data_IF_264021214560
#
_entry.id   IF_264021214560
#
_cell.length_a   1.000
_cell.length_b   1.000
_cell.length_c   1.000
_cell.angle_alpha   90.00
_cell.angle_beta   90.00
_cell.angle_gamma   90.00
#
_symmetry.space_group_name_H-M   'P 1'
#
loop_
_entity.id
_entity.type
_entity.pdbx_description
1 polymer ?
#
# COMPACT_ATOMS: atom_id res chain seq x y z
N UNK A 1 -17.18 -51.08 -11.95
CA UNK A 1 -15.79 -51.04 -11.55
C UNK A 1 -15.74 -49.24 -11.92
N UNK A 2 -16.53 -48.48 -12.63
CA UNK A 2 -16.15 -47.09 -13.78
C UNK A 2 -16.35 -45.92 -12.74
N UNK A 3 -17.68 -45.92 -12.57
CA UNK A 3 -18.24 -44.56 -11.95
C UNK A 3 -17.57 -44.00 -10.79
N UNK A 4 -17.45 -45.17 -9.98
CA UNK A 4 -16.52 -44.49 -8.22
C UNK A 4 -15.61 -43.71 -8.58
N UNK A 5 -14.59 -44.47 -9.36
CA UNK A 5 -13.29 -44.38 -9.53
C UNK A 5 -13.42 -42.80 -10.21
N UNK A 6 -13.83 -42.87 -10.77
CA UNK A 6 -14.06 -41.09 -12.16
C UNK A 6 -14.57 -40.15 -10.66
N UNK A 7 -15.99 -40.43 -10.47
CA UNK A 7 -16.59 -39.82 -9.15
C UNK A 7 -15.28 -39.00 -8.12
N UNK A 8 -14.02 -39.59 -7.40
CA UNK A 8 -13.43 -39.69 -6.64
C UNK A 8 -12.19 -39.12 -7.09
N UNK A 9 -11.90 -38.99 -8.15
CA UNK A 9 -10.96 -38.45 -9.21
C UNK A 9 -10.98 -36.87 -9.64
N UNK A 10 -12.42 -37.16 -9.68
CA UNK A 10 -13.07 -35.78 -10.08
C UNK A 10 -12.80 -34.59 -8.47
N UNK A 11 -13.17 -35.34 -7.36
CA UNK A 11 -13.38 -34.88 -6.05
C UNK A 11 -11.51 -34.54 -5.82
N UNK A 12 -11.16 -34.74 -6.08
CA UNK A 12 -9.06 -34.48 -5.79
C UNK A 12 -8.82 -33.37 -6.87
N UNK A 13 -9.43 -33.09 -7.86
CA UNK A 13 -8.62 -31.92 -8.23
C UNK A 13 -8.90 -30.55 -7.77
N UNK A 14 -10.20 -30.47 -7.25
CA UNK A 14 -10.50 -29.36 -6.50
C UNK A 14 -10.03 -28.55 -5.56
N UNK A 15 -9.13 -29.19 -4.83
CA UNK A 15 -8.36 -28.78 -3.50
C UNK A 15 -7.09 -28.73 -3.90
N UNK A 16 -6.11 -27.99 -5.51
CA UNK A 16 -5.11 -27.45 -5.59
C UNK A 16 -5.05 -26.25 -5.88
N UNK A 17 -6.17 -25.21 -5.69
CA UNK A 17 -6.27 -23.78 -5.54
C UNK A 17 -5.68 -22.74 -4.84
N UNK A 18 -5.30 -23.25 -3.52
CA UNK A 18 -4.98 -21.93 -2.14
C UNK A 18 -3.63 -22.06 -2.63
N UNK A 19 -2.58 -22.27 -2.84
CA UNK A 19 -1.41 -21.56 -2.98
C UNK A 19 -0.84 -19.78 -3.99
N UNK A 20 -1.64 -19.13 -4.63
CA UNK A 20 -1.49 -18.43 -5.43
C UNK A 20 -2.19 -17.55 -5.09
N UNK A 21 -3.39 -17.40 -4.21
CA UNK A 21 -4.42 -16.57 -3.98
C UNK A 21 -4.16 -15.20 -3.27
N UNK A 22 -3.05 -15.17 -2.28
CA UNK A 22 -2.92 -14.49 -1.28
C UNK A 22 -2.11 -13.70 -1.73
N UNK A 23 -0.83 -13.42 -2.90
CA UNK A 23 0.38 -12.37 -3.11
C UNK A 23 -0.40 -11.65 -3.64
N UNK A 24 -1.12 -12.11 -4.74
CA UNK A 24 -2.10 -11.41 -5.79
C UNK A 24 -3.53 -10.60 -4.91
N UNK A 25 -3.80 -11.36 -3.94
CA UNK A 25 -4.90 -10.40 -3.13
C UNK A 25 -4.29 -9.53 -2.23
N UNK A 26 -3.38 -9.54 -1.72
CA UNK A 26 -1.88 -8.65 -0.98
C UNK A 26 -1.53 -7.25 -1.72
N UNK A 27 -1.90 -7.73 -3.22
CA UNK A 27 -1.17 -6.82 -4.39
C UNK A 27 -2.37 -5.49 -4.14
N UNK A 28 -3.49 -6.13 -4.64
CA UNK A 28 -5.00 -5.42 -5.22
C UNK A 28 -5.51 -4.57 -3.79
N UNK A 29 -5.11 -4.86 -2.24
CA UNK A 29 -5.92 -4.41 -1.25
C UNK A 29 -4.52 -3.27 -1.12
N UNK A 30 -3.17 -3.69 -1.38
CA UNK A 30 -2.08 -2.54 -1.03
C UNK A 30 -2.09 -1.09 -2.30
N UNK A 31 -2.00 -1.43 -3.24
CA UNK A 31 -2.96 -0.91 -4.49
C UNK A 31 -3.89 -0.12 -4.04
N UNK A 32 -4.68 -0.53 -3.41
CA UNK A 32 -6.09 0.39 -3.37
C UNK A 32 -5.83 1.15 -2.26
N UNK A 33 -5.24 0.62 -1.36
CA UNK A 33 -4.71 1.49 0.15
C UNK A 33 -3.75 2.62 -0.59
N UNK A 34 -2.81 2.75 -1.34
CA UNK A 34 -1.72 3.50 -1.78
C UNK A 34 -2.57 4.80 -2.80
N UNK A 35 -3.54 4.25 -3.82
CA UNK A 35 -4.30 5.13 -4.43
C UNK A 35 -5.68 6.18 -3.33
N UNK A 36 -6.17 5.29 -2.43
CA UNK A 36 -6.51 5.92 -1.42
C UNK A 36 -5.80 7.01 -0.28
N UNK A 37 -4.79 6.97 -0.17
CA UNK A 37 -3.82 7.35 0.92
C UNK A 37 -3.37 8.89 -0.19
N UNK A 38 -3.05 9.22 -1.20
CA UNK A 38 -2.79 9.75 -2.10
C UNK A 38 -3.73 11.02 -2.59
N UNK A 39 -4.70 10.04 -2.60
CA UNK A 39 -6.08 10.83 -2.86
C UNK A 39 -6.24 12.09 -1.94
N UNK A 40 -6.77 11.21 -0.54
CA UNK A 40 -6.08 12.17 0.80
C UNK A 40 -4.75 13.05 0.78
N UNK A 41 -3.84 12.82 0.09
CA UNK A 41 -2.93 13.20 0.83
C UNK A 41 -2.93 15.19 -0.43
N UNK A 42 -3.54 14.43 -1.54
CA UNK A 42 -3.17 15.20 -2.59
C UNK A 42 -4.90 16.25 -2.18
N UNK A 43 -5.26 16.29 -1.29
CA UNK A 43 -6.64 16.63 -1.28
C UNK A 43 -6.32 17.78 0.16
N UNK A 44 -5.48 17.31 0.92
CA UNK A 44 -5.22 17.83 2.64
C UNK A 44 -6.16 17.73 3.06
N UNK A 45 -6.54 16.21 3.29
CA UNK A 45 -7.91 15.82 4.26
C UNK A 45 -7.59 14.71 5.14
N UNK A 46 -6.79 15.92 5.91
CA UNK A 46 -6.26 14.90 7.07
C UNK A 46 -6.99 13.81 8.13
N UNK A 47 -8.09 13.92 7.96
CA UNK A 47 -9.18 13.13 8.71
C UNK A 47 -8.69 11.76 7.68
N UNK A 48 -9.65 11.73 6.50
CA UNK A 48 -8.81 10.64 5.64
C UNK A 48 -7.84 9.86 5.90
N UNK A 49 -6.29 11.10 6.03
CA UNK A 49 -5.04 10.38 6.05
C UNK A 49 -5.37 9.65 7.22
N UNK A 50 -5.58 10.32 8.51
CA UNK A 50 -5.86 9.54 9.71
C UNK A 50 -6.36 8.35 10.08
N UNK A 51 -7.49 7.77 8.92
CA UNK A 51 -8.38 6.71 8.83
C UNK A 51 -7.57 5.91 7.77
N UNK A 52 -6.25 6.01 7.16
CA UNK A 52 -5.34 5.37 6.58
C UNK A 52 -4.29 4.77 7.36
N UNK A 53 -3.55 5.18 8.37
CA UNK A 53 -2.25 5.16 9.28
C UNK A 53 -3.13 4.16 10.68
N UNK A 54 -1.77 3.26 10.99
CA UNK A 54 -2.24 2.64 12.13
C UNK A 54 -2.30 3.33 13.16
N UNK A 55 -2.26 3.36 14.64
CA UNK A 55 -1.97 4.01 15.02
C UNK A 55 -0.64 4.14 15.91
N UNK A 56 0.37 2.74 15.67
CA UNK A 56 1.41 2.80 16.02
C UNK A 56 2.82 3.19 14.64
N UNK A 57 2.13 4.26 13.67
CA UNK A 57 3.06 4.27 12.46
C UNK A 57 4.26 5.38 13.22
N UNK A 58 5.38 4.32 12.28
CA UNK A 58 6.08 4.97 12.04
C UNK A 58 6.71 5.73 10.87
N UNK A 59 7.26 6.93 10.98
CA UNK A 59 7.47 7.91 9.56
C UNK A 59 8.92 8.15 10.18
N UNK A 60 9.52 8.27 8.82
CA UNK A 60 11.10 8.05 9.12
C UNK A 60 10.94 9.55 7.39
N UNK A 61 10.84 10.82 8.04
CA UNK A 61 11.72 12.03 7.20
C UNK A 61 13.08 12.36 6.81
N UNK A 62 13.17 12.45 5.73
CA UNK A 62 14.80 13.02 5.76
C UNK A 62 15.39 14.18 6.55
N UNK A 63 14.65 15.41 6.87
CA UNK A 63 14.89 16.29 7.73
C UNK A 63 14.38 16.38 9.17
N UNK A 64 13.36 15.86 9.54
CA UNK A 64 13.34 15.83 10.99
C UNK A 64 12.89 14.37 11.33
N UNK A 65 13.66 13.52 11.00
CA UNK A 65 13.77 12.29 11.47
C UNK A 65 12.06 11.47 11.61
N UNK A 66 12.21 10.82 13.00
CA UNK A 66 11.04 9.54 13.10
C UNK A 66 10.18 10.62 13.75
N UNK A 67 9.15 10.07 13.59
CA UNK A 67 7.55 10.49 13.99
C UNK A 67 6.68 8.97 14.27
N UNK A 68 6.37 8.39 15.49
CA UNK A 68 6.09 7.34 15.91
C UNK A 68 4.59 7.27 16.45
N UNK A 69 3.71 8.38 16.10
CA UNK A 69 2.33 8.38 15.79
C UNK A 69 1.46 8.92 14.72
N UNK A 70 0.00 8.24 14.65
CA UNK A 70 -0.38 8.84 13.47
C UNK A 70 -0.98 10.34 13.97
N UNK A 71 -1.38 10.74 15.04
CA UNK A 71 -1.30 12.26 15.03
C UNK A 71 -0.62 13.13 14.72
N UNK A 72 1.06 12.44 15.14
CA UNK A 72 1.93 13.32 15.05
C UNK A 72 2.23 13.61 13.67
N UNK A 73 2.29 12.49 12.80
CA UNK A 73 2.11 12.46 11.14
C UNK A 73 1.17 13.27 10.84
N UNK A 74 -0.23 13.08 11.18
CA UNK A 74 -0.88 14.14 10.56
C UNK A 74 -0.96 15.67 10.42
N UNK A 75 -0.28 15.82 11.87
CA UNK A 75 -0.15 17.59 12.35
C UNK A 75 1.38 17.54 11.63
N UNK A 76 2.36 16.55 11.18
CA UNK A 76 3.58 17.00 10.04
C UNK A 76 3.20 17.54 8.95
N UNK A 77 1.94 16.68 8.25
CA UNK A 77 1.52 17.15 7.21
C UNK A 77 0.89 18.32 6.71
N UNK A 78 -0.04 18.78 8.10
CA UNK A 78 -0.94 19.64 8.10
C UNK A 78 0.28 21.12 8.27
N UNK A 79 0.80 21.24 9.30
CA UNK A 79 1.83 22.42 9.40
C UNK A 79 3.09 22.35 8.49
N UNK A 80 3.12 21.41 7.49
CA UNK A 80 4.23 21.33 6.25
C UNK A 80 3.63 21.06 4.73
N UNK A 81 3.88 20.64 4.25
CA UNK A 81 3.30 20.48 2.70
C UNK A 81 1.78 20.89 2.41
N UNK A 82 0.74 20.54 3.68
CA UNK A 82 -0.76 21.26 3.43
C UNK A 82 -0.84 22.70 4.04
N UNK A 83 0.28 23.28 4.55
CA UNK A 83 0.01 24.57 5.29
C UNK A 83 -0.24 25.70 4.45
N UNK A 84 0.07 25.93 3.62
CA UNK A 84 0.28 26.61 2.17
C UNK A 84 0.05 26.39 0.89
N UNK A 85 -0.19 26.43 -0.37
CA UNK A 85 -0.87 26.40 -1.28
C UNK A 85 0.50 26.33 -2.35
N UNK A 86 1.41 27.23 -1.81
CA UNK A 86 2.62 27.46 -2.59
C UNK A 86 3.60 26.00 -2.08
N UNK A 87 3.41 25.53 -0.82
CA UNK A 87 4.63 24.83 0.26
C UNK A 87 3.49 22.98 -0.72
N UNK A 88 2.60 23.35 -1.49
CA UNK A 88 2.03 21.70 -1.87
C UNK A 88 2.53 21.21 -3.00
N UNK A 89 2.73 19.45 -1.93
CA UNK A 89 2.91 18.93 -3.13
C UNK A 89 2.39 17.86 -3.12
N UNK A 90 2.45 17.27 -4.72
CA UNK A 90 1.56 16.15 -5.14
C UNK A 90 2.08 15.34 -5.66
N UNK A 91 1.50 13.71 -5.48
CA UNK A 91 2.06 12.53 -5.96
C UNK A 91 0.73 12.16 -6.92
N UNK A 92 1.21 11.76 -8.54
CA UNK A 92 0.67 10.96 -8.84
C UNK A 92 1.18 9.87 -9.46
N UNK A 93 0.69 8.64 -9.84
CA UNK A 93 0.88 7.27 -10.17
C UNK A 93 0.71 7.14 -11.56
N UNK A 94 2.14 6.87 -12.43
CA UNK A 94 1.57 6.57 -13.88
C UNK A 94 1.94 5.41 -13.87
N UNK A 95 0.90 4.38 -14.75
CA UNK A 95 0.22 3.22 -14.61
C UNK A 95 1.78 2.11 -15.03
N UNK A 96 3.00 2.91 -15.42
CA UNK A 96 3.86 1.90 -15.91
C UNK A 96 5.10 2.05 -14.46
N UNK A 97 4.84 3.16 -13.68
CA UNK A 97 5.75 3.42 -12.99
C UNK A 97 5.43 2.80 -11.40
N UNK A 98 5.03 2.02 -11.46
CA UNK A 98 4.38 1.02 -10.21
C UNK A 98 4.32 -0.13 -10.87
N UNK A 99 5.39 -0.85 -9.03
CA UNK A 99 5.70 -2.24 -8.71
C UNK A 99 5.43 -2.86 -7.67
N UNK A 100 4.97 -4.10 -7.58
CA UNK A 100 4.36 -4.76 -6.53
C UNK A 100 5.77 -5.70 -5.98
N UNK A 101 6.81 -5.47 -4.65
CA UNK A 101 7.43 -6.55 -4.49
C UNK A 101 7.23 -6.55 -2.84
N UNK A 102 6.49 -8.07 -2.63
CA UNK A 102 6.42 -8.19 -1.30
C UNK A 102 7.89 -8.68 -0.84
N UNK A 103 8.03 -8.41 0.59
CA UNK A 103 9.24 -8.78 1.32
C UNK A 103 8.97 -9.73 2.01
N UNK A 104 9.97 -10.66 2.11
CA UNK A 104 10.34 -12.26 2.08
C UNK A 104 10.33 -12.42 3.55
N UNK A 105 9.20 -12.81 4.37
CA UNK A 105 9.14 -12.99 5.82
C UNK A 105 8.90 -11.95 6.59
N UNK A 106 8.32 -10.69 6.30
CA UNK A 106 7.60 -9.83 6.67
C UNK A 106 6.18 -9.70 6.20
N UNK A 107 4.96 -10.60 6.33
CA UNK A 107 3.50 -10.11 6.14
C UNK A 107 3.38 -9.00 6.17
N UNK A 108 3.37 -8.03 5.44
CA UNK A 108 2.43 -6.17 5.30
C UNK A 108 3.62 -5.60 5.22
N UNK A 109 4.57 -5.85 4.58
CA UNK A 109 6.17 -4.46 3.93
C UNK A 109 5.93 -4.63 2.29
N UNK A 110 5.09 -3.71 1.82
CA UNK A 110 5.84 -3.08 0.28
C UNK A 110 6.61 -2.14 -0.07
N UNK A 111 7.56 -1.94 -0.65
CA UNK A 111 8.47 -0.78 -1.13
C UNK A 111 7.77 -0.46 -2.72
N UNK A 112 7.63 0.92 -2.52
CA UNK A 112 8.54 1.37 -4.00
C UNK A 112 9.80 0.97 -4.63
N UNK A 113 9.12 0.56 -5.98
CA UNK A 113 10.18 0.67 -6.66
C UNK A 113 11.10 1.89 -6.85
N UNK A 114 12.75 2.04 -6.88
CA UNK A 114 13.52 3.37 -6.66
C UNK A 114 12.90 3.98 -8.30
N UNK A 115 11.99 5.06 -8.22
CA UNK A 115 12.01 5.89 -9.40
C UNK A 115 13.09 7.16 -9.59
N UNK A 116 13.98 7.12 -10.06
CA UNK A 116 14.74 7.65 -10.36
C UNK A 116 14.59 8.87 -10.45
N UNK A 117 14.68 10.31 -9.60
CA UNK A 117 14.35 11.69 -9.61
C UNK A 117 14.85 11.87 -10.95
N UNK A 118 14.17 12.26 -12.21
CA UNK A 118 14.09 12.77 -13.11
C UNK A 118 13.73 14.45 -12.74
N UNK A 119 15.00 15.16 -12.47
CA UNK A 119 14.81 16.88 -12.53
C UNK A 119 14.57 17.19 -13.61
N UNK A 120 13.77 18.51 -13.91
CA UNK A 120 14.55 19.60 -15.00
C UNK A 120 14.87 20.60 -13.94
#
# INVERSE_FOLDING_TARGET
MGLGKLALALLILVAFEACGATAQQDEAQVRSADAAFWKAYNACDMQAIAGLLTADVEFYHDKTGLTTSREAVVDSLRHGPCADETLRLRREALNDSISFHPLNGLRDVVGPSPLLCAGT
#
